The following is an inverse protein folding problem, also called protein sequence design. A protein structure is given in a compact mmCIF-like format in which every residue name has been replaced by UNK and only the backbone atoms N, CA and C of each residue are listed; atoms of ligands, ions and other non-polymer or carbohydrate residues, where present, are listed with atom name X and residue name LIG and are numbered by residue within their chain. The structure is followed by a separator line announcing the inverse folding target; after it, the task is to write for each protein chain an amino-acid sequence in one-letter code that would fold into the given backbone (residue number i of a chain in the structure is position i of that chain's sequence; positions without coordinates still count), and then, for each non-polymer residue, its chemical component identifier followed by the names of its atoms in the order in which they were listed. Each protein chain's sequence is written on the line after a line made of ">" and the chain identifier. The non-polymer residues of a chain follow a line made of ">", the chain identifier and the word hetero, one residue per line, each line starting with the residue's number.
data_IF_891090212390
#
_entry.id   IF_891090212390
#
_cell.length_a   1.000
_cell.length_b   1.000
_cell.length_c   1.000
_cell.angle_alpha   90.00
_cell.angle_beta   90.00
_cell.angle_gamma   90.00
#
_symmetry.space_group_name_H-M   'P 1'
#
loop_
_entity.id
_entity.type
_entity.pdbx_description
1 polymer ?
#
# COMPACT_ATOMS: atom_id res chain seq x y z
N UNK A 1 -5.59 25.75 -1.91
CA UNK A 1 -4.23 26.02 -2.76
C UNK A 1 -3.51 25.05 -2.21
N UNK A 2 -2.61 24.35 -2.69
CA UNK A 2 -1.55 23.30 -2.47
C UNK A 2 -0.04 23.68 -2.50
N UNK A 3 0.48 22.98 -1.62
CA UNK A 3 1.69 23.53 -0.80
C UNK A 3 2.96 22.04 -1.60
N UNK A 4 4.00 22.21 -2.27
CA UNK A 4 4.87 21.14 -3.16
C UNK A 4 6.11 21.92 -2.72
N UNK A 5 6.79 20.95 -2.76
CA UNK A 5 8.60 21.07 -2.31
C UNK A 5 9.23 19.41 -2.37
N UNK A 6 10.62 19.50 -2.67
CA UNK A 6 11.52 18.42 -2.78
C UNK A 6 11.79 18.40 -2.01
N UNK A 7 11.12 16.66 -1.01
CA UNK A 7 11.61 16.17 -0.07
C UNK A 7 11.15 17.63 1.08
N UNK A 8 10.68 18.13 0.81
CA UNK A 8 9.42 19.17 1.74
C UNK A 8 9.15 18.20 2.86
N UNK A 9 8.45 17.39 2.79
CA UNK A 9 7.82 16.57 4.04
C UNK A 9 9.16 16.27 5.23
N UNK A 10 10.01 16.20 4.19
CA UNK A 10 11.43 15.47 4.99
C UNK A 10 11.91 16.65 6.04
N UNK A 11 11.96 17.91 5.26
CA UNK A 11 13.04 18.72 5.06
C UNK A 11 12.46 19.93 5.34
N UNK A 12 11.94 20.78 4.62
CA UNK A 12 11.17 22.22 4.63
C UNK A 12 9.89 22.38 5.63
N UNK A 13 9.47 21.38 5.66
CA UNK A 13 7.85 21.39 6.27
C UNK A 13 8.36 21.84 8.05
N UNK A 14 8.98 20.22 8.34
CA UNK A 14 9.63 20.38 10.07
C UNK A 14 10.42 21.36 10.52
N UNK A 15 11.36 22.05 9.72
CA UNK A 15 12.55 22.71 10.01
C UNK A 15 11.53 24.33 10.20
N UNK A 16 11.07 24.31 8.70
CA UNK A 16 10.39 25.49 9.03
C UNK A 16 9.54 25.59 10.15
N UNK A 17 8.45 24.73 10.96
CA UNK A 17 7.25 25.01 12.15
C UNK A 17 8.45 24.90 13.50
N UNK A 18 9.10 24.07 13.13
CA UNK A 18 10.34 24.21 14.53
C UNK A 18 11.13 25.38 14.20
N UNK A 19 11.60 25.89 13.32
CA UNK A 19 12.31 27.36 13.13
C UNK A 19 11.29 28.67 13.73
N UNK A 20 10.09 28.74 13.25
CA UNK A 20 9.31 29.50 13.68
C UNK A 20 8.74 29.53 15.15
N UNK A 21 8.93 28.23 15.50
CA UNK A 21 8.45 27.94 17.00
C UNK A 21 9.58 28.40 18.01
N UNK A 22 10.90 28.31 17.40
CA UNK A 22 11.91 28.71 18.14
C UNK A 22 12.34 30.27 18.33
N UNK A 23 12.07 30.92 16.74
CA UNK A 23 12.65 32.51 16.89
C UNK A 23 11.38 33.46 17.26
N UNK A 24 9.76 32.68 16.74
CA UNK A 24 8.79 33.83 17.09
C UNK A 24 8.21 33.33 18.14
N UNK A 25 7.11 32.37 17.79
CA UNK A 25 6.17 31.49 19.06
C UNK A 25 5.79 30.27 18.61
N UNK A 26 5.17 29.41 19.46
CA UNK A 26 3.96 28.26 18.98
C UNK A 26 3.26 29.13 18.37
N UNK A 27 2.63 29.92 18.60
CA UNK A 27 1.16 30.38 18.28
C UNK A 27 1.53 31.41 17.30
N UNK A 28 2.74 31.42 16.36
CA UNK A 28 2.95 32.09 15.18
C UNK A 28 2.67 30.54 14.22
N UNK A 29 2.89 29.45 14.50
CA UNK A 29 2.79 28.34 13.51
C UNK A 29 1.32 28.21 13.27
N UNK A 30 0.49 28.67 13.81
CA UNK A 30 -1.29 29.12 13.16
C UNK A 30 -1.03 29.40 11.77
N UNK A 31 -0.38 30.01 11.33
CA UNK A 31 -0.23 30.96 10.29
C UNK A 31 -0.09 30.32 9.31
N UNK A 32 0.60 28.89 9.45
CA UNK A 32 0.45 27.70 8.44
C UNK A 32 -0.57 26.97 8.17
N UNK A 33 -1.75 26.57 8.97
CA UNK A 33 -2.46 26.15 8.90
C UNK A 33 -4.43 27.21 8.50
N UNK A 34 -5.45 27.01 8.11
CA UNK A 34 -6.55 27.67 8.15
C UNK A 34 -7.26 27.61 9.68
N UNK A 35 -7.95 28.32 9.68
CA UNK A 35 -8.83 28.41 10.88
C UNK A 35 -8.36 28.33 12.27
N UNK A 36 -7.12 28.98 12.27
CA UNK A 36 -6.26 29.12 13.36
C UNK A 36 -5.60 28.25 14.51
N UNK A 37 -6.02 26.72 13.33
CA UNK A 37 -4.94 25.26 14.07
C UNK A 37 -3.67 25.72 14.03
N UNK A 38 -3.51 24.79 15.13
CA UNK A 38 -1.77 24.20 14.94
C UNK A 38 -1.71 23.44 13.87
N UNK A 39 -0.24 22.90 13.25
CA UNK A 39 0.12 22.17 12.46
C UNK A 39 0.17 20.93 14.02
N UNK A 40 -0.47 20.11 12.95
CA UNK A 40 -0.20 18.40 13.56
C UNK A 40 0.79 17.73 13.44
N UNK A 41 2.00 17.33 15.09
CA UNK A 41 2.89 16.15 14.62
C UNK A 41 1.91 15.12 14.17
N UNK A 42 3.05 14.53 12.80
CA UNK A 42 2.91 13.02 12.77
C UNK A 42 4.16 12.73 12.37
N UNK A 43 4.45 11.86 13.14
CA UNK A 43 5.60 10.07 12.77
C UNK A 43 5.21 9.74 11.56
N UNK A 44 6.34 9.46 11.11
CA UNK A 44 5.91 8.50 9.74
C UNK A 44 8.14 7.65 9.29
N UNK A 45 7.32 6.71 9.05
CA UNK A 45 8.95 5.35 8.68
C UNK A 45 9.49 6.01 7.37
N UNK A 46 10.77 6.30 7.59
CA UNK A 46 11.97 5.82 6.35
C UNK A 46 13.15 5.62 6.55
N UNK A 47 13.29 4.65 5.78
CA UNK A 47 14.47 4.02 5.54
C UNK A 47 14.65 3.10 6.93
N UNK A 48 13.92 2.67 7.42
CA UNK A 48 13.82 1.93 8.82
C UNK A 48 14.42 3.24 10.04
N UNK A 49 14.32 4.38 10.05
CA UNK A 49 13.79 5.51 10.80
C UNK A 49 13.02 6.38 10.76
N UNK A 50 12.17 6.69 12.17
CA UNK A 50 11.40 7.47 12.47
C UNK A 50 11.73 8.82 12.13
N UNK A 51 10.54 9.16 11.61
CA UNK A 51 10.81 11.05 11.08
C UNK A 51 9.46 11.26 11.57
N UNK A 52 10.05 12.49 11.77
CA UNK A 52 8.37 14.10 12.15
C UNK A 52 8.69 14.76 11.34
N UNK A 53 7.42 15.08 10.78
CA UNK A 53 6.99 15.99 10.02
C UNK A 53 5.85 16.71 10.64
N UNK A 54 5.01 17.52 10.18
CA UNK A 54 3.49 18.48 10.34
C UNK A 54 2.58 18.46 9.38
N UNK A 55 1.38 17.80 9.68
CA UNK A 55 0.23 17.98 8.82
C UNK A 55 0.05 19.38 8.67
N UNK A 56 -0.33 20.21 7.83
CA UNK A 56 -0.92 21.74 7.65
C UNK A 56 -2.61 21.81 7.74
N UNK A 57 -2.82 21.78 8.63
CA UNK A 57 -4.72 21.72 8.72
C UNK A 57 -5.21 22.64 8.09
N UNK A 58 -5.99 22.27 7.34
CA UNK A 58 -7.00 22.74 6.10
C UNK A 58 -6.21 23.30 4.73
N UNK A 59 -4.37 23.03 4.72
CA UNK A 59 -3.89 22.99 3.80
C UNK A 59 -3.13 21.80 2.76
N UNK A 60 -3.06 21.87 2.03
CA UNK A 60 -3.02 20.76 1.01
C UNK A 60 -1.22 20.70 1.23
N UNK A 61 -0.55 19.60 0.95
CA UNK A 61 0.84 19.62 1.29
C UNK A 61 1.09 18.21 0.38
N UNK A 62 1.77 18.60 -1.33
CA UNK A 62 1.95 17.31 -1.86
C UNK A 62 3.52 17.26 -1.99
N UNK A 63 4.57 16.29 -1.39
CA UNK A 63 6.02 16.04 -1.72
C UNK A 63 6.02 15.88 -3.36
N UNK A 64 7.08 16.56 -3.97
CA UNK A 64 6.90 16.36 -5.75
C UNK A 64 8.17 15.25 -5.89
N UNK A 65 8.76 15.23 -4.50
CA UNK A 65 9.82 13.93 -4.83
C UNK A 65 8.86 12.65 -4.56
N UNK A 66 7.76 12.55 -3.55
CA UNK A 66 7.24 11.14 -3.30
C UNK A 66 5.85 11.39 -4.78
N UNK A 67 5.52 12.17 -5.08
CA UNK A 67 4.98 12.59 -6.41
C UNK A 67 5.81 11.62 -7.29
N UNK A 68 6.66 11.79 -7.86
CA UNK A 68 7.81 12.12 -8.44
C UNK A 68 8.16 10.02 -8.88
N UNK A 69 8.51 9.64 -7.52
CA UNK A 69 8.17 8.15 -7.05
C UNK A 69 7.27 7.19 -7.53
N UNK A 70 6.13 8.11 -6.73
CA UNK A 70 5.08 7.38 -7.24
C UNK A 70 4.58 6.65 -8.60
N UNK A 71 4.68 8.01 -9.42
CA UNK A 71 3.83 7.88 -10.72
C UNK A 71 4.84 7.65 -11.72
N UNK A 72 6.10 7.85 -11.06
CA UNK A 72 7.58 7.15 -12.47
C UNK A 72 7.73 5.43 -12.29
N UNK A 73 7.84 4.89 -13.24
CA UNK A 73 7.74 3.43 -13.24
C UNK A 73 9.09 2.71 -13.10
N UNK A 74 10.46 3.10 -13.73
CA UNK A 74 11.45 3.02 -13.44
C UNK A 74 12.03 3.83 -12.52
N UNK A 75 13.18 2.89 -11.87
CA UNK A 75 13.97 3.48 -11.00
C UNK A 75 15.05 3.92 -12.00
N UNK A 76 15.35 5.48 -10.39
CA UNK A 76 16.65 6.30 -10.85
C UNK A 76 17.78 5.97 -9.89
N UNK A 77 18.67 6.05 -10.17
CA UNK A 77 20.60 6.20 -9.87
C UNK A 77 20.31 6.81 -8.62
N UNK A 78 19.53 8.17 -8.58
CA UNK A 78 19.20 9.33 -7.74
C UNK A 78 18.14 9.87 -7.90
N UNK A 79 17.27 9.65 -6.81
CA UNK A 79 16.55 11.35 -6.31
C UNK A 79 16.74 12.50 -5.58
N UNK A 80 17.75 12.74 -5.98
CA UNK A 80 18.26 14.61 -6.03
C UNK A 80 17.87 15.40 -7.25
N UNK A 81 17.00 16.59 -6.37
CA UNK A 81 16.62 17.52 -7.53
C UNK A 81 17.07 17.65 -8.74
N UNK A 82 18.81 17.62 -8.13
CA UNK A 82 19.96 18.03 -9.42
C UNK A 82 19.78 16.59 -10.38
N UNK A 83 19.97 15.39 -9.91
CA UNK A 83 19.47 14.51 -10.66
C UNK A 83 18.33 13.77 -11.76
N UNK A 84 16.75 14.55 -11.08
CA UNK A 84 15.95 14.66 -11.61
C UNK A 84 15.78 15.92 -12.80
N UNK A 85 16.20 17.24 -12.18
CA UNK A 85 16.45 18.46 -13.15
C UNK A 85 16.92 17.86 -13.94
N UNK A 86 18.61 17.11 -14.35
CA UNK A 86 19.35 16.72 -15.43
C UNK A 86 18.61 16.25 -16.44
N UNK A 87 17.87 14.65 -15.72
CA UNK A 87 17.33 13.90 -16.59
C UNK A 87 15.99 13.81 -17.38
N UNK A 88 14.87 14.96 -16.81
CA UNK A 88 13.49 15.11 -17.06
C UNK A 88 13.68 16.86 -17.98
N UNK A 89 14.57 17.68 -17.85
CA UNK A 89 14.88 18.78 -18.29
C UNK A 89 15.97 19.44 -18.92
N UNK A 90 17.01 18.33 -18.71
CA UNK A 90 18.33 18.78 -19.02
C UNK A 90 18.59 19.86 -18.54
N UNK A 91 18.41 20.20 -17.38
CA UNK A 91 18.88 21.52 -16.21
C UNK A 91 19.23 20.93 -15.16
N UNK A 92 20.24 21.83 -14.37
CA UNK A 92 21.01 21.46 -13.42
C UNK A 92 20.58 22.75 -12.22
N UNK A 93 20.72 22.37 -11.14
CA UNK A 93 21.07 23.46 -9.93
C UNK A 93 22.24 24.28 -10.42
N UNK A 94 22.20 25.78 -9.79
CA UNK A 94 23.24 26.54 -9.98
C UNK A 94 24.29 26.00 -9.20
N UNK A 95 25.76 26.18 -10.26
CA UNK A 95 26.28 25.14 -9.42
C UNK A 95 27.47 26.09 -8.31
N UNK A 96 27.61 25.90 -7.60
CA UNK A 96 28.74 26.52 -6.80
C UNK A 96 29.73 26.20 -6.15
N UNK A 97 30.64 26.88 -5.23
CA UNK A 97 32.05 25.95 -4.66
C UNK A 97 31.96 26.49 -3.09
N UNK A 98 32.46 25.39 -2.62
CA UNK A 98 32.29 25.79 -1.06
C UNK A 98 31.04 24.78 -0.09
N UNK A 99 30.47 25.26 1.12
CA UNK A 99 29.21 24.93 1.51
C UNK A 99 28.62 26.25 1.26
N UNK A 100 27.21 25.70 1.53
CA UNK A 100 25.97 27.37 1.75
C UNK A 100 26.12 27.81 2.30
N UNK A 101 26.92 27.44 3.56
CA UNK A 101 27.10 28.78 4.89
C UNK A 101 28.03 29.61 4.09
N UNK A 102 28.81 28.74 3.22
CA UNK A 102 29.84 30.53 3.03
C UNK A 102 29.49 31.21 1.56
N UNK A 103 28.33 30.46 1.26
CA UNK A 103 27.65 31.01 -0.66
C UNK A 103 26.95 31.76 0.21
N UNK A 104 26.06 32.01 1.07
CA UNK A 104 25.42 32.58 2.22
C UNK A 104 25.85 33.69 2.23
N UNK A 105 26.95 33.78 3.04
CA UNK A 105 27.87 34.69 4.23
C UNK A 105 28.70 35.40 2.27
N UNK A 106 29.38 34.93 1.85
CA UNK A 106 30.16 35.71 0.84
C UNK A 106 29.64 35.70 -0.61
N UNK A 107 28.49 35.18 -1.21
CA UNK A 107 28.15 35.54 -2.02
C UNK A 107 26.59 35.37 -1.98
N UNK A 108 26.04 36.39 -1.00
CA UNK A 108 24.72 36.33 -1.19
C UNK A 108 23.30 36.27 -2.21
N UNK A 109 23.89 37.48 -3.06
CA UNK A 109 23.03 37.35 -5.06
C UNK A 109 22.95 35.66 -5.18
N UNK A 110 24.61 34.98 -5.43
CA UNK A 110 24.01 33.93 -6.13
C UNK A 110 23.61 32.66 -5.26
N UNK A 111 23.45 32.89 -3.65
CA UNK A 111 22.86 32.25 -2.99
C UNK A 111 21.18 32.44 -3.12
N UNK A 112 20.70 33.72 -3.37
CA UNK A 112 19.36 33.77 -3.91
C UNK A 112 18.78 32.83 -5.07
N UNK A 113 19.96 33.09 -6.10
CA UNK A 113 19.92 32.80 -7.59
C UNK A 113 19.51 31.26 -7.21
N UNK A 114 20.84 30.63 -6.76
CA UNK A 114 20.46 28.98 -6.12
C UNK A 114 19.29 28.75 -5.58
N UNK A 115 18.98 29.41 -4.61
CA UNK A 115 17.36 29.02 -3.92
C UNK A 115 16.17 29.50 -4.97
N UNK A 116 16.64 30.26 -6.14
CA UNK A 116 15.46 30.71 -7.35
C UNK A 116 14.76 29.43 -8.11
N UNK A 117 16.54 28.76 -8.56
CA UNK A 117 16.63 27.90 -9.71
C UNK A 117 16.00 26.61 -9.04
N UNK A 118 16.43 26.04 -7.46
CA UNK A 118 15.97 25.04 -6.53
C UNK A 118 13.78 25.11 -7.33
N UNK A 119 13.27 26.24 -6.30
CA UNK A 119 12.47 26.35 -6.56
C UNK A 119 11.42 26.27 -7.89
N UNK A 120 12.37 26.92 -9.25
CA UNK A 120 11.92 27.03 -10.20
C UNK A 120 12.05 25.78 -10.98
N UNK A 121 12.71 25.03 -10.73
CA UNK A 121 12.97 23.48 -11.04
C UNK A 121 11.94 22.76 -11.34
N UNK A 122 11.15 22.69 -9.81
CA UNK A 122 9.95 21.76 -9.28
C UNK A 122 8.45 22.63 -10.31
N UNK A 123 8.97 23.60 -10.75
CA UNK A 123 7.65 24.33 -11.23
C UNK A 123 7.64 23.77 -12.80
N UNK A 124 8.72 23.45 -13.63
CA UNK A 124 8.94 23.33 -14.53
C UNK A 124 8.72 21.48 -14.57
N UNK A 125 9.35 21.19 -13.73
CA UNK A 125 9.25 19.64 -13.33
C UNK A 125 7.34 19.20 -13.49
N UNK A 126 7.03 20.29 -12.56
CA UNK A 126 5.52 19.84 -12.73
C UNK A 126 4.61 20.30 -14.29
N UNK A 127 5.27 21.16 -14.72
CA UNK A 127 4.50 21.84 -16.45
C UNK A 127 4.67 20.88 -17.34
N UNK A 128 5.93 19.64 -17.22
CA UNK A 128 6.45 18.74 -17.84
C UNK A 128 5.67 17.63 -17.86
N UNK A 129 5.42 16.92 -16.47
CA UNK A 129 4.95 15.97 -15.84
C UNK A 129 3.61 16.01 -15.13
N UNK A 130 3.00 16.81 -14.90
CA UNK A 130 1.91 17.43 -14.49
C UNK A 130 1.38 16.44 -13.64
N UNK A 131 2.18 15.95 -12.76
CA UNK A 131 1.77 14.94 -11.45
C UNK A 131 1.01 15.78 -10.50
N UNK A 132 0.71 16.73 -10.28
CA UNK A 132 -0.30 17.62 -9.24
C UNK A 132 -1.47 17.31 -9.96
N UNK A 133 -1.84 17.65 -11.68
CA UNK A 133 -2.55 17.87 -12.38
C UNK A 133 -3.46 16.30 -12.20
N UNK A 134 -2.47 15.16 -12.57
CA UNK A 134 -3.12 13.65 -12.26
C UNK A 134 -3.47 13.61 -10.85
N UNK A 135 -2.90 14.10 -9.52
CA UNK A 135 -3.20 13.39 -8.37
C UNK A 135 -4.47 14.68 -8.06
N UNK A 136 -4.80 15.38 -8.89
CA UNK A 136 -6.05 16.18 -8.96
C UNK A 136 -7.18 15.41 -9.35
N UNK A 137 -6.80 14.86 -10.53
CA UNK A 137 -8.18 14.32 -11.37
C UNK A 137 -8.61 12.80 -10.58
N UNK A 138 -7.28 11.57 -10.15
CA UNK A 138 -7.44 10.70 -9.25
C UNK A 138 -7.93 11.26 -8.24
N UNK A 139 -8.17 12.24 -7.65
CA UNK A 139 -9.25 12.67 -6.16
C UNK A 139 -10.06 12.74 -6.44
N UNK A 140 -10.74 13.56 -7.52
CA UNK A 140 -11.99 14.15 -8.31
C UNK A 140 -12.46 12.62 -8.34
N UNK A 141 -11.86 11.53 -9.62
CA UNK A 141 -12.54 9.94 -10.12
C UNK A 141 -13.20 9.45 -8.73
N UNK A 142 -12.14 9.16 -7.46
CA UNK A 142 -12.19 8.54 -6.45
C UNK A 142 -13.11 9.23 -5.63
N UNK A 143 -13.18 10.76 -5.84
CA UNK A 143 -14.05 11.12 -4.57
C UNK A 143 -13.71 11.27 -3.25
N UNK A 144 -11.77 11.24 -2.99
CA UNK A 144 -10.65 11.11 -2.32
C UNK A 144 -10.40 12.96 -2.07
N UNK A 145 -9.67 12.80 -0.51
CA UNK A 145 -9.23 13.89 -0.78
C UNK A 145 -7.89 14.14 -1.59
N UNK A 146 -6.93 14.99 -1.98
CA UNK A 146 -5.67 14.88 -2.81
C UNK A 146 -4.75 14.30 -2.21
N UNK A 147 -4.33 14.23 -1.04
CA UNK A 147 -3.91 14.09 -0.15
C UNK A 147 -3.50 12.27 -0.17
N UNK A 148 -4.57 12.03 0.09
CA UNK A 148 -5.19 10.52 0.03
C UNK A 148 -4.65 9.73 -1.47
N UNK A 149 -4.99 10.30 -2.43
CA UNK A 149 -3.83 9.89 -3.76
C UNK A 149 -2.95 9.42 -3.68
N UNK A 150 -2.23 9.64 -2.52
CA UNK A 150 -0.83 8.99 -2.15
C UNK A 150 -1.01 7.24 -1.64
N UNK A 151 -2.21 7.05 -1.11
CA UNK A 151 -1.89 5.97 -0.64
C UNK A 151 -3.07 4.66 -1.64
N UNK A 152 -2.49 4.21 -2.30
CA UNK A 152 -2.89 3.08 -3.37
C UNK A 152 -4.30 2.61 -2.33
N UNK A 153 -4.08 1.48 -1.69
CA UNK A 153 -4.94 1.12 -0.32
C UNK A 153 -6.31 2.00 -0.11
N UNK A 154 -6.56 3.56 0.10
CA UNK A 154 -7.11 4.31 0.25
C UNK A 154 -8.26 4.95 -0.53
N UNK A 155 -7.36 5.03 -1.65
CA UNK A 155 -8.14 4.88 -3.16
C UNK A 155 -8.97 4.12 -3.61
N UNK A 156 -8.49 3.17 -3.73
CA UNK A 156 -9.50 1.59 -3.96
C UNK A 156 -10.39 1.49 -3.23
N UNK A 157 -9.99 1.72 -1.94
CA UNK A 157 -11.00 1.28 -1.21
C UNK A 157 -12.52 2.42 -1.27
N UNK A 158 -12.34 3.52 -1.57
CA UNK A 158 -13.23 4.54 -1.91
C UNK A 158 -13.44 4.40 -3.16
N UNK A 159 -12.79 3.87 -4.42
CA UNK A 159 -13.31 3.70 -4.87
C UNK A 159 -14.64 2.46 -5.69
N UNK A 160 -14.47 1.57 -4.45
CA UNK A 160 -15.03 0.31 -4.06
C UNK A 160 -16.77 0.79 -3.31
N UNK A 161 -16.15 1.55 -2.60
CA UNK A 161 -16.97 2.72 -1.74
C UNK A 161 -18.83 2.72 -2.34
N UNK A 162 -17.63 4.12 -3.39
CA UNK A 162 -18.50 4.85 -4.61
C UNK A 162 -19.48 3.48 -5.65
N UNK A 163 -18.51 2.54 -5.65
CA UNK A 163 -19.57 1.39 -6.85
C UNK A 163 -20.62 1.23 -5.71
N UNK A 164 -20.44 0.61 -4.68
CA UNK A 164 -21.01 -0.19 -3.97
C UNK A 164 -22.64 1.12 -3.42
N UNK A 165 -22.50 1.93 -3.51
CA UNK A 165 -22.81 2.92 -3.22
C UNK A 165 -23.99 3.43 -4.13
N UNK A 166 -23.60 3.12 -5.24
CA UNK A 166 -24.30 3.45 -6.88
C UNK A 166 -24.94 2.08 -7.04
N UNK A 167 -24.90 0.81 -6.42
CA UNK A 167 -25.77 0.30 -6.72
C UNK A 167 -26.24 -0.23 -5.04
N UNK A 168 -26.45 0.77 -4.57
CA UNK A 168 -27.65 0.43 -3.37
C UNK A 168 -27.00 0.00 -2.13
N UNK A 169 -25.81 -0.22 -1.97
CA UNK A 169 -25.39 -0.98 -1.02
C UNK A 169 -24.68 -0.35 -0.16
N UNK A 170 -24.36 -0.95 1.36
CA UNK A 170 -23.99 0.01 2.46
C UNK A 170 -22.77 -0.60 2.89
N UNK A 171 -21.68 -0.24 2.61
CA UNK A 171 -20.17 -0.93 3.02
C UNK A 171 -20.29 -0.64 4.82
N UNK A 172 -19.85 -2.01 5.44
CA UNK A 172 -19.90 -1.97 6.73
C UNK A 172 -18.94 -0.89 7.10
N UNK A 173 -18.59 -0.25 8.43
CA UNK A 173 -17.66 -0.07 9.07
C UNK A 173 -16.30 -0.65 9.01
N UNK A 174 -15.44 -0.09 9.18
CA UNK A 174 -13.98 -0.58 9.37
C UNK A 174 -14.02 -1.21 10.49
N UNK A 175 -13.82 -2.59 11.00
CA UNK A 175 -13.55 -2.78 12.55
C UNK A 175 -12.28 -1.96 12.76
N UNK A 176 -12.37 -1.69 13.88
CA UNK A 176 -10.88 -1.77 14.54
C UNK A 176 -9.62 -2.81 14.44
N UNK A 177 -8.46 -2.87 14.36
CA UNK A 177 -7.55 -3.86 14.05
C UNK A 177 -7.80 -4.13 15.30
N UNK A 178 -7.93 -4.85 15.67
CA UNK A 178 -7.63 -6.12 17.26
C UNK A 178 -5.68 -6.21 16.90
N UNK A 179 -4.92 -6.01 17.76
CA UNK A 179 -3.86 -6.49 17.55
C UNK A 179 -3.37 -7.98 17.78
N UNK A 180 -4.31 -8.83 17.38
CA UNK A 180 -4.38 -10.11 18.20
C UNK A 180 -3.68 -10.63 16.28
N UNK A 181 -2.48 -11.65 17.10
CA UNK A 181 -1.50 -12.52 16.06
C UNK A 181 -2.13 -13.30 15.30
N UNK A 182 -3.55 -14.06 15.98
CA UNK A 182 -3.71 -14.78 15.17
C UNK A 182 -4.85 -14.50 14.31
N UNK A 183 -4.79 -13.42 13.93
CA UNK A 183 -5.64 -13.12 13.17
C UNK A 183 -5.56 -12.61 11.34
N UNK A 184 -3.29 -12.61 11.35
CA UNK A 184 -2.71 -12.30 10.34
C UNK A 184 -2.77 -13.41 9.19
N UNK A 185 -3.49 -13.34 8.06
CA UNK A 185 -3.72 -14.24 6.76
C UNK A 185 -2.12 -15.17 6.59
N UNK A 186 -2.27 -16.30 6.63
CA UNK A 186 -0.70 -16.70 5.79
C UNK A 186 -0.55 -15.99 4.58
N UNK A 187 0.85 -16.01 4.13
CA UNK A 187 1.46 -15.24 3.15
C UNK A 187 1.31 -16.82 2.09
N UNK A 188 1.25 -16.24 0.75
CA UNK A 188 1.68 -16.97 -0.06
C UNK A 188 3.00 -17.68 -0.37
N UNK A 189 3.11 -19.12 -0.32
CA UNK A 189 4.39 -19.93 -0.49
C UNK A 189 5.42 -18.96 -1.67
N UNK A 190 6.58 -19.05 -0.67
CA UNK A 190 7.71 -18.34 -1.53
C UNK A 190 8.54 -19.79 -1.80
N UNK A 191 8.60 -20.34 -2.92
CA UNK A 191 10.02 -21.18 -2.87
C UNK A 191 11.44 -20.58 -2.59
N UNK A 192 12.39 -21.56 -1.81
CA UNK A 192 13.69 -20.99 -1.69
C UNK A 192 14.50 -21.04 -3.27
N UNK A 193 15.30 -20.24 -2.97
CA UNK A 193 15.97 -19.98 -4.47
C UNK A 193 17.24 -21.42 -4.58
N UNK A 194 17.64 -21.72 -5.79
CA UNK A 194 18.24 -22.76 -5.84
C UNK A 194 19.66 -22.14 -6.04
N UNK A 195 20.38 -22.22 -5.16
CA UNK A 195 21.93 -21.13 -5.37
C UNK A 195 22.59 -21.68 -6.20
N UNK A 196 23.39 -21.18 -6.80
CA UNK A 196 24.34 -21.47 -8.23
C UNK A 196 24.24 -20.34 -9.49
N UNK A 197 24.94 -20.83 -9.99
CA UNK A 197 24.80 -20.14 -11.90
C UNK A 197 24.17 -21.01 -12.48
N UNK A 198 22.80 -20.77 -13.08
CA UNK A 198 21.95 -21.06 -14.11
C UNK A 198 22.19 -20.52 -15.41
N UNK A 199 22.05 -21.38 -16.50
CA UNK A 199 22.23 -21.10 -17.97
C UNK A 199 20.20 -21.05 -18.52
N UNK A 200 20.33 -20.90 -19.32
CA UNK A 200 19.02 -20.49 -20.22
C UNK A 200 18.08 -20.60 -19.65
N UNK A 201 17.93 -19.53 -18.37
CA UNK A 201 16.87 -19.37 -18.06
C UNK A 201 15.73 -18.33 -18.25
N UNK A 202 14.29 -18.82 -18.28
CA UNK A 202 13.14 -18.06 -18.33
C UNK A 202 12.12 -18.03 -17.38
N UNK A 203 11.82 -16.67 -17.67
CA UNK A 203 10.81 -16.39 -16.84
C UNK A 203 9.71 -16.08 -16.83
N UNK A 204 8.55 -16.41 -16.67
CA UNK A 204 7.22 -15.95 -17.03
C UNK A 204 6.31 -15.53 -15.77
N UNK A 205 5.74 -14.18 -15.74
CA UNK A 205 5.01 -13.54 -14.38
C UNK A 205 3.29 -14.30 -15.26
N UNK A 206 2.25 -14.12 -13.97
CA UNK A 206 1.22 -14.31 -14.84
C UNK A 206 0.27 -12.80 -13.96
N UNK A 207 -0.35 -12.16 -15.12
CA UNK A 207 -0.50 -10.59 -15.25
C UNK A 207 -1.65 -10.66 -14.04
N UNK A 208 -1.29 -10.04 -13.15
CA UNK A 208 -2.76 -9.96 -11.94
C UNK A 208 -3.45 -11.12 -11.73
N UNK A 209 -2.35 -11.76 -11.14
CA UNK A 209 -2.82 -13.40 -10.51
C UNK A 209 -3.69 -13.36 -9.46
N UNK A 210 -3.75 -12.52 -8.67
CA UNK A 210 -4.68 -12.40 -7.87
C UNK A 210 -5.80 -11.58 -7.84
N UNK A 211 -6.25 -10.94 -8.60
CA UNK A 211 -7.31 -10.36 -9.33
C UNK A 211 -8.26 -11.09 -10.38
N UNK A 212 -7.27 -11.74 -11.04
CA UNK A 212 -7.80 -13.18 -11.87
C UNK A 212 -8.58 -13.82 -11.23
N UNK A 213 -7.79 -14.62 -10.16
CA UNK A 213 -8.26 -15.60 -9.76
C UNK A 213 -9.43 -15.30 -8.59
N UNK A 214 -9.69 -13.71 -8.18
CA UNK A 214 -10.77 -13.87 -7.72
C UNK A 214 -11.70 -13.53 -8.52
N UNK A 215 -11.87 -13.13 -9.88
CA UNK A 215 -12.89 -13.02 -11.11
C UNK A 215 -12.68 -14.01 -11.30
N UNK A 216 -12.27 -15.58 -11.18
CA UNK A 216 -12.39 -16.98 -11.86
C UNK A 216 -13.35 -17.51 -11.49
N UNK A 217 -12.76 -17.17 -9.98
CA UNK A 217 -13.39 -18.31 -9.05
C UNK A 217 -15.34 -17.34 -8.01
N UNK A 218 -15.02 -16.18 -9.05
CA UNK A 218 -16.51 -15.14 -8.24
C UNK A 218 -15.73 -14.97 -6.89
N UNK A 219 -14.99 -14.68 -5.95
CA UNK A 219 -14.62 -14.56 -5.26
C UNK A 219 -15.25 -12.83 -4.52
N UNK A 220 -16.34 -12.38 -3.57
CA UNK A 220 -17.28 -11.87 -3.21
C UNK A 220 -17.54 -11.72 -1.87
N UNK A 221 -17.18 -10.63 -1.41
CA UNK A 221 -18.38 -11.10 0.11
C UNK A 221 -19.60 -11.57 0.22
N UNK A 222 -20.69 -11.08 -1.50
CA UNK A 222 -21.97 -10.95 -1.03
C UNK A 222 -21.78 -12.75 -1.89
N UNK A 223 -20.93 -13.15 -2.22
CA UNK A 223 -21.07 -14.68 -2.47
C UNK A 223 -19.81 -15.87 -1.77
N UNK A 224 -19.73 -14.79 -0.27
CA UNK A 224 -19.16 -16.01 0.50
C UNK A 224 -21.00 -16.79 1.14
N UNK A 225 -21.03 -18.24 1.18
CA UNK A 225 -22.25 -18.85 1.48
C UNK A 225 -21.83 -19.37 3.28
N UNK A 226 -20.74 -19.72 3.65
CA UNK A 226 -19.85 -20.53 4.37
C UNK A 226 -18.19 -20.84 4.92
N UNK A 227 -17.97 -21.22 6.14
CA UNK A 227 -17.05 -21.35 6.06
C UNK A 227 -17.08 -22.86 6.86
N UNK A 228 -15.50 -23.65 6.52
CA UNK A 228 -15.70 -24.70 7.07
C UNK A 228 -14.84 -24.90 8.09
N UNK A 229 -14.49 -25.11 9.58
CA UNK A 229 -13.86 -25.58 10.55
C UNK A 229 -13.18 -26.29 10.26
N UNK A 230 -11.52 -26.25 10.64
CA UNK A 230 -10.57 -27.49 10.52
C UNK A 230 -10.78 -28.73 10.41
N UNK A 231 -10.55 -28.19 8.93
CA UNK A 231 -10.28 -30.17 7.96
C UNK A 231 -9.42 -30.75 8.21
N UNK A 232 -9.17 -32.61 8.12
CA UNK A 232 -8.36 -32.89 7.91
C UNK A 232 -7.46 -32.49 7.31
N UNK A 233 -7.32 -31.83 6.66
CA UNK A 233 -6.05 -31.69 5.49
C UNK A 233 -5.22 -30.45 6.24
N UNK A 234 -5.67 -29.87 6.88
CA UNK A 234 -5.13 -28.83 7.62
C UNK A 234 -4.14 -29.12 8.72
N UNK A 235 -4.73 -30.36 9.60
CA UNK A 235 -3.94 -31.13 10.40
C UNK A 235 -2.91 -32.06 10.03
N UNK A 236 -3.34 -32.72 8.37
CA UNK A 236 -2.22 -33.51 7.72
C UNK A 236 -1.57 -32.40 7.25
N UNK A 237 -1.50 -31.13 7.02
CA UNK A 237 -0.37 -30.00 6.35
C UNK A 237 0.48 -29.78 7.70
N UNK A 238 -0.61 -29.43 9.00
CA UNK A 238 0.49 -29.01 9.72
C UNK A 238 1.19 -30.26 10.25
N UNK A 239 1.05 -31.55 10.44
CA UNK A 239 1.79 -33.15 10.41
C UNK A 239 3.25 -32.92 9.36
N UNK A 240 2.57 -32.91 8.41
CA UNK A 240 3.83 -32.23 7.37
C UNK A 240 5.04 -31.47 7.43
N UNK A 241 4.28 -30.13 7.81
CA UNK A 241 5.63 -29.18 7.98
C UNK A 241 5.93 -29.50 9.61
N UNK A 242 5.46 -29.86 10.70
CA UNK A 242 5.85 -29.35 11.98
C UNK A 242 6.62 -31.07 12.40
N UNK A 243 6.03 -32.50 12.04
CA UNK A 243 6.44 -33.31 12.88
C UNK A 243 7.70 -33.87 11.42
N UNK A 244 7.42 -33.77 10.28
CA UNK A 244 7.56 -34.45 8.80
C UNK A 244 8.80 -33.54 8.08
N UNK A 245 8.99 -31.85 9.25
CA UNK A 245 9.78 -31.13 8.43
C UNK A 245 9.46 -30.71 6.63
N UNK A 246 8.61 -31.13 6.15
CA UNK A 246 8.56 -30.76 4.74
C UNK A 246 8.78 -29.58 3.95
N UNK A 247 8.89 -28.89 3.37
CA UNK A 247 8.60 -27.67 3.15
C UNK A 247 7.30 -27.52 2.81
N UNK A 248 6.58 -25.81 3.08
CA UNK A 248 5.44 -25.93 2.78
C UNK A 248 4.69 -26.70 1.24
N UNK A 249 5.44 -26.29 0.06
CA UNK A 249 5.04 -26.89 -1.13
C UNK A 249 5.32 -28.37 -1.08
N UNK A 250 6.28 -28.99 -0.51
CA UNK A 250 6.08 -30.45 -0.66
C UNK A 250 4.95 -30.59 0.16
N UNK A 251 4.87 -30.03 1.51
CA UNK A 251 3.47 -30.60 2.08
C UNK A 251 2.09 -30.60 1.61
N UNK A 252 2.01 -29.79 0.68
CA UNK A 252 0.55 -29.63 -0.16
C UNK A 252 0.87 -30.55 -1.71
N UNK A 253 1.93 -30.97 -1.60
CA UNK A 253 2.11 -31.46 -3.22
C UNK A 253 1.03 -32.89 -3.28
N UNK A 254 0.52 -33.02 -4.38
CA UNK A 254 -0.61 -34.05 -4.76
C UNK A 254 -1.94 -33.44 -4.17
N UNK A 255 -2.11 -32.38 -3.35
CA UNK A 255 -3.36 -31.94 -2.82
C UNK A 255 -3.98 -30.44 -3.21
N UNK A 256 -3.91 -30.55 -4.93
CA UNK A 256 -4.13 -29.33 -5.13
C UNK A 256 -5.54 -29.24 -5.46
N UNK A 257 -6.58 -29.93 -5.56
CA UNK A 257 -7.79 -29.76 -5.24
C UNK A 257 -8.61 -29.91 -3.51
N UNK A 258 -7.49 -29.48 -2.08
CA UNK A 258 -7.64 -29.19 -1.09
C UNK A 258 -9.30 -29.70 -0.78
N UNK A 259 -10.17 -29.13 -1.38
CA UNK A 259 -11.14 -29.01 -1.06
C UNK A 259 -11.82 -30.70 -1.43
N UNK A 260 -11.80 -31.34 -2.74
CA UNK A 260 -12.01 -32.20 -2.50
C UNK A 260 -11.36 -33.75 -2.23
N UNK A 261 -9.70 -33.23 -1.81
CA UNK A 261 -9.48 -34.53 -1.20
C UNK A 261 -9.25 -34.33 0.23
N UNK A 262 -9.96 -32.93 0.75
CA UNK A 262 -10.86 -33.30 2.32
C UNK A 262 -12.23 -33.51 2.57
N UNK A 263 -12.78 -33.60 1.36
CA UNK A 263 -14.21 -33.95 1.61
C UNK A 263 -13.73 -35.98 1.18
N UNK A 264 -13.34 -36.46 0.22
CA UNK A 264 -13.19 -37.55 0.14
C UNK A 264 -12.17 -38.23 1.31
N UNK A 265 -11.33 -37.62 1.71
CA UNK A 265 -10.51 -38.28 3.28
C UNK A 265 -11.97 -38.01 4.19
N UNK A 266 -12.47 -37.61 4.83
CA UNK A 266 -13.55 -36.95 5.69
C UNK A 266 -14.26 -37.73 5.31
N UNK A 267 -14.95 -38.32 4.32
CA UNK A 267 -15.99 -38.89 3.84
C UNK A 267 -15.63 -40.74 4.31
N UNK A 268 -13.89 -41.06 4.61
CA UNK A 268 -13.47 -42.43 4.67
C UNK A 268 -13.74 -42.86 5.81
N UNK A 269 -13.79 -41.72 6.83
CA UNK A 269 -13.56 -40.95 8.22
C UNK A 269 -14.93 -41.38 9.19
N UNK A 270 -15.66 -41.18 8.05
CA UNK A 270 -17.05 -40.79 8.77
C UNK A 270 -16.92 -39.42 10.23
N UNK A 271 -16.41 -38.11 10.13
CA UNK A 271 -16.06 -37.06 9.99
C UNK A 271 -17.55 -36.42 10.01
N UNK A 272 -17.30 -35.77 10.91
CA UNK A 272 -18.13 -34.80 10.88
C UNK A 272 -17.84 -33.24 10.77
N UNK A 273 -18.01 -32.60 9.98
CA UNK A 273 -17.72 -31.27 9.37
C UNK A 273 -19.08 -30.13 9.93
N UNK A 274 -18.37 -29.33 10.85
CA UNK A 274 -19.10 -28.25 10.75
C UNK A 274 -18.90 -26.97 10.29
N UNK A 275 -19.97 -26.42 9.77
CA UNK A 275 -20.07 -24.92 8.84
C UNK A 275 -20.75 -24.39 9.74
N UNK A 276 -20.11 -23.08 9.64
CA UNK A 276 -20.44 -21.66 9.85
C UNK A 276 -20.61 -20.60 8.53
N UNK A 277 -22.13 -20.57 8.82
CA UNK A 277 -22.89 -20.33 7.66
C UNK A 277 -22.98 -18.45 7.88
N UNK A 278 -22.79 -17.70 6.61
CA UNK A 278 -23.22 -16.39 6.93
C UNK A 278 -24.17 -15.86 7.27
N UNK A 279 -25.50 -16.31 8.04
CA UNK A 279 -26.07 -16.21 8.41
C UNK A 279 -25.88 -16.47 10.11
N UNK A 280 -24.53 -16.48 10.60
CA UNK A 280 -24.55 -16.36 11.91
C UNK A 280 -25.25 -18.40 12.76
N UNK A 281 -25.31 -18.70 11.95
CA UNK A 281 -25.88 -20.19 11.95
C UNK A 281 -24.61 -21.04 11.93
N UNK A 282 -25.02 -22.48 13.12
CA UNK A 282 -23.69 -23.37 12.91
C UNK A 282 -24.41 -25.14 12.74
N UNK A 283 -24.17 -25.68 11.76
CA UNK A 283 -24.73 -26.35 11.23
C UNK A 283 -23.63 -27.79 11.35
N UNK A 284 -23.73 -28.72 11.73
CA UNK A 284 -22.77 -30.34 11.30
C UNK A 284 -23.80 -30.55 10.49
N UNK A 285 -22.10 -31.27 9.53
CA UNK A 285 -22.49 -32.37 8.49
C UNK A 285 -22.09 -33.69 8.05
N UNK A 286 -22.17 -34.34 8.07
CA UNK A 286 -21.17 -35.50 7.39
C UNK A 286 -20.26 -35.23 5.98
N UNK A 287 -19.26 -35.38 5.64
CA UNK A 287 -18.27 -35.24 4.70
C UNK A 287 -18.58 -35.68 3.58
N UNK A 288 -19.74 -36.22 3.40
CA UNK A 288 -20.55 -37.07 2.32
C UNK A 288 -21.88 -35.68 1.72
N UNK A 289 -22.38 -34.94 2.93
CA UNK A 289 -23.16 -33.60 2.77
C UNK A 289 -22.25 -32.98 2.23
N UNK A 290 -21.46 -32.51 2.69
CA UNK A 290 -20.52 -31.15 2.39
C UNK A 290 -19.70 -31.26 1.39
N UNK A 291 -19.31 -32.04 0.61
CA UNK A 291 -18.90 -33.30 -0.87
C UNK A 291 -20.02 -32.58 -2.03
N UNK A 292 -21.88 -32.80 -1.60
CA UNK A 292 -22.85 -33.03 -2.33
C UNK A 292 -22.91 -31.20 -2.83
N UNK A 293 -22.28 -30.46 -0.93
CA UNK A 293 -22.91 -29.27 -1.38
C UNK A 293 -22.27 -28.43 -2.26
N UNK A 294 -20.44 -28.60 -2.08
CA UNK A 294 -19.73 -28.05 -2.62
C UNK A 294 -19.47 -28.31 -4.25
N UNK A 295 -19.76 -29.97 -4.57
CA UNK A 295 -19.49 -29.92 -6.10
C UNK A 295 -20.96 -29.98 -6.86
N UNK A 296 -21.89 -29.97 -6.09
CA UNK A 296 -23.32 -30.22 -6.68
C UNK A 296 -23.99 -28.99 -6.85
N UNK A 297 -23.60 -28.29 -5.80
CA UNK A 297 -24.56 -26.79 -6.04
C UNK A 297 -23.90 -25.50 -6.86
N UNK A 298 -22.91 -26.12 -7.34
CA UNK A 298 -22.38 -25.02 -8.09
C UNK A 298 -21.68 -23.48 -7.12
N UNK A 299 -22.04 -23.65 -6.39
CA UNK A 299 -21.94 -22.31 -5.51
C UNK A 299 -20.81 -22.40 -4.80
N UNK A 300 -20.17 -20.83 -5.08
CA UNK A 300 -18.69 -20.76 -4.40
C UNK A 300 -18.74 -20.71 -2.61
N UNK A 301 -17.17 -21.56 -2.58
CA UNK A 301 -17.67 -21.73 -0.63
C UNK A 301 -15.90 -20.91 -0.35
#
# INVERSE_FOLDING_TARGET
>A
DALSGWNSEGFDIPYTINRVTRVLSKDDTRKFCLWGQFPKKRMFERFGAENITFDLIGRVHMDYMQLYRKYTYEERHSYSLDAIGEYELNERKTQFEGTLDQLYNQHFKKFIEYNRQDTMLIGKLDKKLRFLDLANELAHANTVLLQTTMGAVAVTEQAIINEAHERGMVVPNRKQRLTDEDTQAAGAYVAYPKKGLHEWIGSVDINSLYPSAIRACNMGPETIVGQLRQTMTDRLIKERIEKQKMSFAAAWEGLFACLEYTAVMEQQRGTEITIDWESGEETVHSAAEVWSMIFDSNQPW
#
